data_IF_399540239391
#
_entry.id   IF_399540239391
#
_cell.length_a   1.000
_cell.length_b   1.000
_cell.length_c   1.000
_cell.angle_alpha   90.00
_cell.angle_beta   90.00
_cell.angle_gamma   90.00
#
_symmetry.space_group_name_H-M   'P 1'
#
loop_
_entity.id
_entity.type
_entity.pdbx_description
1 polymer ?
#
# COMPACT_ATOMS: atom_id res chain seq x y z
N UNK A 1 11.12 9.80 6.81
CA UNK A 1 9.87 8.79 7.52
C UNK A 1 8.78 9.94 7.80
N UNK A 2 7.98 9.06 7.07
CA UNK A 2 6.14 9.78 7.08
C UNK A 2 4.97 8.84 8.00
N UNK A 3 4.53 9.31 8.58
CA UNK A 3 3.13 8.00 9.43
C UNK A 3 2.06 8.33 8.26
N UNK A 4 1.04 7.09 7.91
CA UNK A 4 0.32 7.21 7.11
C UNK A 4 -0.83 6.13 7.74
N UNK A 5 -2.09 6.58 7.13
CA UNK A 5 -2.93 5.80 7.61
C UNK A 5 -3.11 4.33 6.02
N UNK A 6 -3.43 3.27 6.96
CA UNK A 6 -3.76 2.07 5.73
C UNK A 6 -5.31 1.92 6.05
N UNK A 7 -5.51 2.04 4.54
CA UNK A 7 -7.36 1.25 4.55
C UNK A 7 -7.33 0.13 3.30
N UNK A 8 -7.66 -0.95 3.85
CA UNK A 8 -7.67 -2.29 3.32
C UNK A 8 -8.93 -3.11 3.32
N UNK A 9 -9.45 -2.94 2.29
CA UNK A 9 -10.96 -3.31 2.29
C UNK A 9 -11.67 -2.91 3.39
N UNK A 10 -12.38 -3.58 4.56
CA UNK A 10 -13.10 -2.85 5.57
C UNK A 10 -12.08 -2.56 7.34
N UNK A 11 -10.51 -3.28 6.83
CA UNK A 11 -9.75 -2.90 7.66
C UNK A 11 -9.14 -1.46 7.50
N UNK A 12 -8.30 -1.02 9.03
CA UNK A 12 -7.65 -0.41 8.79
C UNK A 12 -6.80 -0.10 9.69
N UNK A 13 -4.95 0.66 9.74
CA UNK A 13 -3.86 0.23 10.31
C UNK A 13 -3.27 1.56 10.13
N UNK A 14 -2.53 1.66 10.70
CA UNK A 14 -1.09 2.79 10.81
C UNK A 14 0.22 2.27 10.66
N UNK A 15 1.25 2.77 9.77
CA UNK A 15 2.62 2.69 9.34
C UNK A 15 3.34 3.42 8.91
N UNK A 16 4.81 3.20 9.37
CA UNK A 16 5.69 4.36 9.32
C UNK A 16 6.09 3.82 7.98
N UNK A 17 6.58 4.94 7.01
CA UNK A 17 6.53 4.71 5.64
C UNK A 17 8.52 5.59 5.28
N UNK A 18 9.49 4.71 5.00
CA UNK A 18 10.81 4.78 4.87
C UNK A 18 11.14 5.72 3.83
N UNK A 19 11.73 6.78 3.60
CA UNK A 19 11.89 7.39 2.45
C UNK A 19 12.21 6.45 1.18
N UNK A 20 13.01 5.36 1.16
CA UNK A 20 13.36 4.41 0.14
C UNK A 20 12.20 3.76 -0.28
N UNK A 21 11.02 3.43 0.39
CA UNK A 21 10.18 2.49 0.27
C UNK A 21 9.59 2.30 -1.04
N UNK A 22 9.90 1.38 -1.78
CA UNK A 22 8.84 1.20 -3.07
C UNK A 22 7.49 0.46 -2.72
N UNK A 23 6.75 1.13 -3.61
CA UNK A 23 5.00 0.26 -3.67
C UNK A 23 5.29 -1.23 -3.61
N UNK A 24 6.30 -1.86 -4.41
CA UNK A 24 6.32 -3.24 -4.15
C UNK A 24 7.22 -3.93 -2.61
N UNK A 25 8.02 -3.18 -2.53
CA UNK A 25 8.71 -3.45 -0.77
C UNK A 25 7.15 -3.18 0.22
N UNK A 26 6.38 -2.36 -0.14
CA UNK A 26 5.75 -1.71 0.56
C UNK A 26 4.40 -3.07 0.82
N UNK A 27 3.96 -3.72 -0.18
CA UNK A 27 3.38 -4.66 -0.14
C UNK A 27 4.17 -5.88 0.24
N UNK A 28 5.38 -6.52 -0.39
CA UNK A 28 5.73 -7.31 0.55
C UNK A 28 6.12 -7.54 1.99
N UNK A 29 6.46 -6.19 2.54
CA UNK A 29 6.30 -6.10 4.63
C UNK A 29 5.19 -6.30 5.15
N UNK A 30 4.27 -5.63 4.35
CA UNK A 30 2.82 -5.73 4.85
C UNK A 30 2.03 -6.82 4.51
N UNK A 31 2.79 -7.76 3.61
CA UNK A 31 2.01 -9.18 3.36
C UNK A 31 0.65 -9.01 2.41
N UNK A 32 0.97 -8.17 1.78
CA UNK A 32 -0.26 -7.30 0.83
C UNK A 32 0.02 -8.57 -0.89
N UNK A 33 -1.13 -8.38 -0.92
CA UNK A 33 -1.07 -9.11 -2.56
C UNK A 33 -0.45 -8.45 -3.48
N UNK A 34 0.60 -9.17 -4.15
CA UNK A 34 1.04 -8.72 -5.00
C UNK A 34 0.65 -7.85 -6.15
N UNK A 35 -0.80 -8.19 -6.59
CA UNK A 35 -1.62 -8.34 -7.66
C UNK A 35 -2.44 -6.81 -7.12
N UNK A 36 -2.38 -6.43 -6.31
CA UNK A 36 -3.31 -5.59 -5.73
C UNK A 36 -2.66 -4.28 -6.04
N UNK A 37 -3.90 -3.15 -6.00
CA UNK A 37 -3.41 -1.92 -5.52
C UNK A 37 -3.29 -1.07 -5.01
N UNK A 38 -2.20 0.10 -4.75
CA UNK A 38 -2.20 1.09 -3.98
C UNK A 38 -2.65 2.18 -4.15
N UNK A 39 -3.51 3.12 -3.79
CA UNK A 39 -3.38 4.30 -3.91
C UNK A 39 -3.60 5.23 -2.72
N UNK A 40 -3.38 6.80 -3.29
CA UNK A 40 -2.98 7.97 -2.06
C UNK A 40 -3.77 9.09 -2.56
N UNK A 41 -3.94 9.72 -1.88
CA UNK A 41 -5.16 11.44 -1.71
C UNK A 41 -4.45 12.33 -3.14
N UNK A 42 -2.95 12.00 -2.90
CA UNK A 42 -2.00 13.16 -3.86
C UNK A 42 -2.13 12.38 -5.71
N UNK A 43 -2.48 11.10 -6.01
CA UNK A 43 -2.30 11.06 -7.36
C UNK A 43 -4.20 10.32 -7.57
N UNK A 44 -4.13 10.84 -8.70
CA UNK A 44 -5.24 10.00 -9.42
C UNK A 44 -5.02 8.81 -10.35
N UNK A 45 -4.30 8.08 -10.21
CA UNK A 45 -3.97 6.86 -10.72
C UNK A 45 -3.17 6.06 -9.39
N UNK A 46 -3.49 4.35 -9.56
CA UNK A 46 -2.98 3.62 -8.79
C UNK A 46 -1.25 3.76 -9.04
N UNK A 47 -0.53 3.65 -7.80
CA UNK A 47 1.05 4.12 -7.79
C UNK A 47 1.26 2.82 -8.39
N UNK A 48 2.85 2.76 -9.16
CA UNK A 48 3.44 1.96 -9.31
C UNK A 48 4.06 0.97 -8.88
N UNK A 49 4.82 -0.41 -9.14
CA UNK A 49 5.66 -1.12 -8.25
C UNK A 49 6.40 -0.24 -7.57
N UNK A 50 7.65 0.59 -8.82
CA UNK A 50 8.86 1.52 -8.75
C UNK A 50 8.70 2.45 -8.31
N UNK A 51 7.58 2.82 -7.80
CA UNK A 51 6.83 4.17 -6.84
C UNK A 51 7.51 4.27 -5.64
N UNK A 52 8.12 5.26 -5.18
CA UNK A 52 8.68 5.33 -3.75
C UNK A 52 7.39 6.21 -3.35
N UNK A 53 6.61 5.43 -2.62
CA UNK A 53 5.44 5.62 -1.69
C UNK A 53 5.30 6.92 -0.76
N UNK A 54 6.49 7.50 -0.43
CA UNK A 54 7.27 8.33 0.47
C UNK A 54 6.97 10.19 0.11
N UNK A 55 7.04 9.57 -1.70
CA UNK A 55 7.26 11.24 -2.72
C UNK A 55 5.57 11.50 -2.69
N UNK A 56 4.56 10.42 -2.53
CA UNK A 56 3.58 10.95 -2.78
C UNK A 56 2.83 10.83 -1.88
N UNK A 57 2.84 10.42 -0.30
CA UNK A 57 1.97 11.01 0.77
C UNK A 57 2.47 12.03 1.71
N UNK A 58 2.27 12.89 2.60
CA UNK A 58 1.86 13.68 3.65
C UNK A 58 1.73 13.30 4.99
N UNK A 59 2.32 13.30 6.23
CA UNK A 59 2.24 12.57 7.22
C UNK A 59 0.92 12.73 7.55
N UNK A 60 0.12 11.84 7.96
CA UNK A 60 -1.31 11.11 8.32
C UNK A 60 -1.74 11.06 7.08
N UNK A 61 -1.46 11.24 5.70
CA UNK A 61 -2.08 10.72 4.56
C UNK A 61 -3.10 9.28 4.61
N UNK A 62 -4.04 9.41 4.09
CA UNK A 62 -4.55 7.33 4.01
C UNK A 62 -4.28 7.23 2.68
N UNK A 63 -3.23 5.79 2.88
CA UNK A 63 -3.19 4.94 1.53
C UNK A 63 -3.86 3.90 1.43
N UNK A 64 -4.62 3.77 0.34
CA UNK A 64 -5.75 3.05 0.50
C UNK A 64 -5.09 1.34 -0.63
N UNK A 65 -5.39 1.00 -0.04
CA UNK A 65 -4.57 -1.15 -0.60
C UNK A 65 -6.08 -1.69 -1.12
N UNK A 66 -6.24 -2.12 -2.18
CA UNK A 66 -7.78 -3.33 -2.39
C UNK A 66 -6.34 -4.76 -3.46
N UNK A 67 -6.99 -5.46 -2.72
CA UNK A 67 -6.77 -6.81 -3.36
C UNK A 67 -7.65 -6.86 -4.73
N UNK A 68 -6.89 -7.46 -5.62
CA UNK A 68 -8.06 -8.38 -6.62
C UNK A 68 -8.31 -9.52 -6.24
N UNK A 69 -9.82 -9.44 -6.55
CA UNK A 69 -10.80 -10.96 -6.46
C UNK A 69 -9.84 -12.03 -7.23
N UNK A 70 -9.52 -12.82 -6.24
CA UNK A 70 -9.06 -14.34 -6.46
C UNK A 70 -7.65 -14.63 -6.27
N UNK A 71 -6.88 -13.38 -5.65
CA UNK A 71 -5.51 -14.02 -5.31
C UNK A 71 -5.38 -14.67 -4.19
N UNK A 72 -6.10 -14.15 -3.13
CA UNK A 72 -5.82 -14.98 -2.04
C UNK A 72 -6.30 -16.37 -1.10
N UNK A 73 -6.83 -17.30 -2.82
CA UNK A 73 -7.24 -19.01 -2.50
C UNK A 73 -5.71 -19.49 -2.80
N UNK A 74 -4.21 -19.25 -2.69
CA UNK A 74 -3.86 -20.27 -2.60
C UNK A 74 -2.83 -20.40 -1.26
N UNK A 75 -3.07 -19.84 -0.40
CA UNK A 75 -2.31 -20.22 0.68
C UNK A 75 -3.08 -20.69 2.24
N UNK A 76 -3.97 -21.67 1.91
CA UNK A 76 -4.26 -22.06 3.27
C UNK A 76 -3.94 -23.66 2.78
N UNK A 77 -2.55 -24.08 3.29
CA UNK A 77 -2.32 -26.01 3.16
C UNK A 77 -2.04 -26.14 4.93
#
# INVERSE_FOLDING_TARGET
MKWAYLQFGSGFGIALIPAALTVAEFKTVMELDPAGWVNVPSSLLPLGEEDLLFDYISDYDTVTVRSVPGATQGLRA
#
